data_IF_823196403340
#
_entry.id   IF_823196403340
#
_cell.length_a   1.000
_cell.length_b   1.000
_cell.length_c   1.000
_cell.angle_alpha   90.00
_cell.angle_beta   90.00
_cell.angle_gamma   90.00
#
_symmetry.space_group_name_H-M   'P 1'
#
loop_
_entity.id
_entity.type
_entity.pdbx_description
1 polymer ?
#
# COMPACT_ATOMS: atom_id res chain seq x y z
N UNK A 1 6.29 16.01 19.71
CA UNK A 1 7.22 15.00 20.27
C UNK A 1 8.35 15.13 19.51
N UNK A 2 9.95 15.71 19.69
CA UNK A 2 10.61 15.47 19.00
C UNK A 2 11.86 15.50 19.63
N UNK A 3 12.80 14.14 18.39
CA UNK A 3 13.82 13.47 19.37
C UNK A 3 14.75 14.65 18.51
N UNK A 4 15.70 15.06 19.16
CA UNK A 4 16.93 16.30 18.86
C UNK A 4 18.20 15.31 18.04
N UNK A 5 18.07 13.96 18.54
CA UNK A 5 19.16 12.76 18.04
C UNK A 5 18.85 12.77 16.43
N UNK A 6 17.34 12.73 16.13
CA UNK A 6 17.14 12.36 14.60
C UNK A 6 16.92 13.50 13.62
N UNK A 7 16.45 14.64 14.44
CA UNK A 7 15.16 15.65 13.99
C UNK A 7 14.30 15.38 13.67
N UNK A 8 13.86 14.11 14.06
CA UNK A 8 12.19 13.64 13.55
C UNK A 8 11.72 14.47 14.66
N UNK A 9 10.48 15.26 14.06
CA UNK A 9 9.09 16.17 14.41
C UNK A 9 8.16 15.72 13.65
N UNK A 10 6.90 15.81 14.63
CA UNK A 10 5.85 14.93 14.80
C UNK A 10 5.09 16.22 14.53
N UNK A 11 4.69 16.84 13.97
CA UNK A 11 3.33 17.96 13.61
C UNK A 11 2.28 17.88 14.86
N UNK A 12 1.53 18.72 15.11
CA UNK A 12 0.33 18.71 16.23
C UNK A 12 -1.23 17.92 15.71
N UNK A 13 -0.96 18.37 14.01
CA UNK A 13 -2.26 18.07 13.40
C UNK A 13 -1.99 16.22 13.47
N UNK A 14 -0.77 15.94 13.13
CA UNK A 14 -1.24 14.91 12.45
C UNK A 14 -1.25 13.86 14.10
N UNK A 15 -0.22 14.49 15.29
CA UNK A 15 -0.33 13.42 15.57
C UNK A 15 -1.95 13.29 16.97
N UNK A 16 -2.62 14.67 16.69
CA UNK A 16 -3.76 14.31 16.83
C UNK A 16 -4.68 13.77 16.10
N UNK A 17 -4.59 13.60 14.50
CA UNK A 17 -4.96 12.24 13.90
C UNK A 17 -4.72 10.77 14.51
N UNK A 18 -3.47 11.11 14.87
CA UNK A 18 -3.46 9.74 15.08
C UNK A 18 -3.79 9.27 16.28
N UNK A 19 -4.06 9.88 17.22
CA UNK A 19 -4.86 10.15 18.29
C UNK A 19 -6.46 9.50 18.13
N UNK A 20 -6.56 9.90 17.04
CA UNK A 20 -8.20 10.33 16.95
C UNK A 20 -8.57 8.59 16.23
N UNK A 21 -7.67 8.31 15.49
CA UNK A 21 -7.43 6.75 14.65
C UNK A 21 -7.95 5.62 15.40
N UNK A 22 -7.86 5.80 16.65
CA UNK A 22 -7.98 5.24 17.57
C UNK A 22 -7.52 3.48 17.28
N UNK A 23 -6.34 2.78 17.73
CA UNK A 23 -5.81 1.76 18.05
C UNK A 23 -5.33 1.59 19.11
N UNK A 24 -4.69 0.04 19.39
CA UNK A 24 -4.77 -0.66 20.35
C UNK A 24 -3.25 0.44 21.07
N UNK A 25 -3.42 1.14 22.50
CA UNK A 25 -1.62 1.71 22.44
C UNK A 25 -1.99 3.19 21.95
N UNK A 26 -2.68 4.31 21.63
CA UNK A 26 -2.96 4.98 20.88
C UNK A 26 -2.16 5.36 20.14
N UNK A 27 -1.35 6.65 19.85
CA UNK A 27 -0.03 7.21 18.59
C UNK A 27 1.21 6.93 19.48
N UNK A 28 1.44 6.20 20.94
CA UNK A 28 2.61 5.78 20.83
C UNK A 28 3.24 4.36 20.13
N UNK A 29 2.71 3.65 19.82
CA UNK A 29 3.18 2.47 18.76
C UNK A 29 3.55 3.15 17.55
N UNK A 30 2.78 3.91 16.80
CA UNK A 30 3.11 5.05 15.18
C UNK A 30 4.19 5.57 15.62
N UNK A 31 4.25 6.42 16.59
CA UNK A 31 5.40 7.40 16.80
C UNK A 31 6.50 6.91 16.94
N UNK A 32 6.81 5.68 17.67
CA UNK A 32 7.75 5.08 17.76
C UNK A 32 8.38 4.28 16.88
N UNK A 33 8.04 4.17 16.13
CA UNK A 33 8.00 3.32 14.92
C UNK A 33 8.65 4.13 13.90
N UNK A 34 8.45 5.46 13.92
CA UNK A 34 8.38 6.56 13.31
C UNK A 34 10.12 7.15 13.48
N UNK A 35 10.26 6.67 15.27
CA UNK A 35 11.47 7.22 16.01
C UNK A 35 12.52 5.83 15.24
N UNK A 36 11.81 5.26 14.89
CA UNK A 36 13.03 3.59 14.60
C UNK A 36 13.73 3.62 13.38
N UNK A 37 12.39 4.04 12.56
CA UNK A 37 13.10 4.10 11.04
C UNK A 37 13.99 5.44 10.87
N UNK A 38 13.64 6.67 11.70
CA UNK A 38 14.36 7.79 11.78
C UNK A 38 15.99 7.26 11.73
N UNK A 39 16.03 6.77 13.24
CA UNK A 39 17.38 6.37 13.69
C UNK A 39 17.92 5.19 13.00
N UNK A 40 17.47 4.61 12.20
CA UNK A 40 17.79 3.17 11.55
C UNK A 40 17.91 3.88 10.16
N UNK A 41 17.73 4.63 9.53
CA UNK A 41 17.61 4.65 8.04
C UNK A 41 18.88 6.21 8.21
N UNK A 42 19.01 6.79 8.98
CA UNK A 42 19.08 8.11 9.24
C UNK A 42 18.43 9.30 8.71
N UNK A 43 17.58 9.01 8.05
CA UNK A 43 16.57 9.63 7.16
C UNK A 43 14.86 9.99 8.16
N UNK A 44 15.01 11.69 9.08
CA UNK A 44 14.02 12.17 9.59
C UNK A 44 12.49 11.66 8.95
N UNK A 45 12.50 12.06 7.98
CA UNK A 45 11.09 11.71 7.58
C UNK A 45 11.30 11.16 5.77
N UNK A 46 10.02 10.95 5.35
CA UNK A 46 9.96 10.36 4.46
C UNK A 46 9.19 11.00 3.34
N UNK A 47 8.83 10.76 2.40
CA UNK A 47 7.73 11.79 1.60
C UNK A 47 6.81 10.71 1.07
N UNK A 48 7.17 9.43 0.61
CA UNK A 48 5.99 8.35 -0.34
C UNK A 48 6.19 7.06 0.85
N UNK A 49 5.23 6.05 1.00
CA UNK A 49 5.47 4.81 1.49
C UNK A 49 4.94 4.11 -0.17
N UNK A 50 5.77 2.70 -0.35
CA UNK A 50 5.19 2.45 -1.05
C UNK A 50 5.58 0.74 -0.42
N UNK A 51 3.80 0.01 -0.60
CA UNK A 51 3.37 -1.23 -0.11
C UNK A 51 3.66 -2.41 -1.22
N UNK A 52 4.58 -3.72 -1.66
CA UNK A 52 4.54 -4.31 -2.89
C UNK A 52 4.11 -5.35 -2.24
N UNK A 53 2.97 -5.95 -2.54
CA UNK A 53 2.41 -6.86 -2.50
C UNK A 53 2.89 -8.34 -3.48
N UNK A 54 2.13 -9.65 -2.80
CA UNK A 54 2.34 -10.70 -3.73
C UNK A 54 3.12 -10.35 -5.35
N UNK A 55 4.45 -11.25 -5.92
CA UNK A 55 5.00 -11.22 -6.92
C UNK A 55 5.47 -10.24 -7.41
N UNK A 56 5.62 -8.54 -6.44
CA UNK A 56 5.93 -7.46 -6.51
C UNK A 56 7.44 -7.11 -6.24
N UNK A 57 7.21 -7.61 -5.24
CA UNK A 57 9.12 -7.69 -4.58
C UNK A 57 9.82 -6.96 -4.86
N UNK A 58 10.26 -7.16 -6.44
CA UNK A 58 11.54 -6.84 -7.22
C UNK A 58 11.38 -5.85 -8.46
N UNK A 59 9.90 -5.51 -8.49
CA UNK A 59 9.33 -4.54 -9.22
C UNK A 59 10.42 -3.00 -9.37
N UNK A 60 10.83 -2.72 -8.57
CA UNK A 60 11.91 -1.39 -8.05
C UNK A 60 13.19 -2.06 -8.07
N UNK A 61 13.60 -3.57 -8.32
CA UNK A 61 15.00 -3.62 -8.46
C UNK A 61 15.96 -2.35 -9.17
N UNK A 62 15.74 -2.11 -10.57
CA UNK A 62 16.29 -0.96 -11.21
C UNK A 62 16.60 0.67 -10.35
N UNK A 63 15.91 0.49 -8.94
CA UNK A 63 16.21 1.48 -8.05
C UNK A 63 18.05 1.32 -7.48
N UNK A 64 18.22 -0.08 -7.50
CA UNK A 64 19.35 -0.11 -7.44
C UNK A 64 19.35 -0.50 -5.80
N UNK A 65 20.68 -0.45 -5.24
CA UNK A 65 20.50 -0.79 -3.14
C UNK A 65 20.22 0.17 -2.14
N UNK A 66 19.21 0.19 -1.59
CA UNK A 66 18.08 1.27 -0.42
C UNK A 66 19.86 1.35 0.37
N UNK A 67 19.62 2.72 0.89
CA UNK A 67 19.74 2.85 2.22
C UNK A 67 19.29 2.23 3.54
N UNK A 68 20.06 2.14 4.48
CA UNK A 68 19.63 0.48 5.19
C UNK A 68 18.22 0.36 5.65
N UNK A 69 18.06 -0.85 5.30
CA UNK A 69 17.02 -1.94 5.40
C UNK A 69 17.03 -1.67 6.92
N UNK A 70 15.33 -2.57 7.51
CA UNK A 70 15.17 -2.51 8.22
C UNK A 70 13.89 -4.33 8.11
N UNK A 71 13.91 -5.40 9.09
CA UNK A 71 12.75 -5.55 9.10
C UNK A 71 11.07 -4.83 9.43
N UNK A 72 10.15 -5.30 8.76
CA UNK A 72 9.10 -4.79 9.05
C UNK A 72 8.55 -5.59 10.75
N UNK A 73 8.65 -6.13 11.03
CA UNK A 73 8.50 -6.91 12.36
C UNK A 73 9.61 -6.43 13.45
N UNK A 74 10.12 -5.84 12.97
CA UNK A 74 11.01 -4.58 14.15
C UNK A 74 10.19 -3.55 14.39
N UNK A 75 9.23 -3.18 13.87
CA UNK A 75 8.61 -2.15 14.11
C UNK A 75 7.41 -2.29 15.07
N UNK A 76 6.45 -1.61 15.69
CA UNK A 76 5.80 -1.59 16.55
C UNK A 76 4.41 -1.99 16.33
N UNK A 77 3.99 -2.62 16.71
CA UNK A 77 2.25 -3.85 16.02
C UNK A 77 2.66 -3.90 14.50
N UNK A 78 3.88 -4.45 14.03
CA UNK A 78 3.75 -5.02 12.78
C UNK A 78 3.77 -6.53 12.55
N UNK A 79 3.66 -7.24 11.96
CA UNK A 79 3.56 -8.37 12.79
C UNK A 79 4.63 -9.31 11.16
N UNK A 80 5.63 -10.08 11.40
CA UNK A 80 6.19 -10.72 10.15
C UNK A 80 5.02 -11.32 9.45
N UNK A 81 5.30 -10.92 7.68
CA UNK A 81 4.56 -11.41 6.75
C UNK A 81 4.47 -12.54 6.38
N UNK A 82 3.21 -13.62 6.18
CA UNK A 82 3.73 -14.80 6.38
C UNK A 82 3.22 -15.66 4.81
N UNK A 83 2.75 -14.16 4.02
CA UNK A 83 1.83 -14.31 2.71
C UNK A 83 3.54 -15.08 1.82
N UNK A 84 2.56 -15.51 0.45
CA UNK A 84 3.76 -16.11 -0.54
C UNK A 84 4.24 -14.66 -1.23
N UNK A 85 5.44 -15.06 -1.55
CA UNK A 85 6.00 -13.60 -2.14
C UNK A 85 6.20 -12.48 -1.29
N UNK A 86 5.64 -12.37 0.02
CA UNK A 86 6.02 -11.00 1.26
C UNK A 86 7.69 -11.35 1.31
N UNK A 87 7.99 -10.11 2.15
CA UNK A 87 9.57 -10.13 2.95
C UNK A 87 9.32 -9.22 3.92
N UNK A 88 10.13 -9.81 5.35
CA UNK A 88 9.89 -9.01 6.34
C UNK A 88 10.80 -8.19 6.49
N UNK A 89 10.63 -7.13 5.24
CA UNK A 89 11.65 -6.04 5.11
C UNK A 89 10.46 -4.91 4.38
N UNK A 90 11.48 -3.74 5.20
CA UNK A 90 11.12 -2.53 5.08
C UNK A 90 12.70 -1.63 4.42
N UNK A 91 12.46 -0.94 3.39
CA UNK A 91 13.76 -0.36 2.97
C UNK A 91 13.38 1.12 2.70
N UNK A 92 14.50 1.89 2.66
CA UNK A 92 14.51 2.94 2.80
C UNK A 92 15.46 3.52 1.37
N UNK A 93 14.46 4.66 0.27
CA UNK A 93 15.52 5.19 -0.83
C UNK A 93 15.75 6.53 -0.78
N UNK A 94 16.62 6.84 -1.12
CA UNK A 94 16.70 8.23 -1.60
C UNK A 94 16.70 8.30 -3.45
N UNK A 95 16.05 8.79 -3.84
CA UNK A 95 15.48 9.13 -4.95
C UNK A 95 15.46 9.81 -5.40
N UNK A 96 17.02 10.41 -6.43
CA UNK A 96 17.14 11.57 -7.18
C UNK A 96 15.87 11.77 -8.35
N UNK A 97 15.21 13.43 -8.29
CA UNK A 97 14.42 14.24 -9.05
C UNK A 97 15.03 13.98 -10.27
N UNK A 98 15.45 13.41 -10.89
CA UNK A 98 16.11 13.81 -12.56
C UNK A 98 15.93 12.29 -13.37
N UNK A 99 14.65 12.69 -14.39
CA UNK A 99 14.37 12.33 -15.64
C UNK A 99 13.58 13.21 -16.49
N UNK A 100 14.38 13.77 -17.50
CA UNK A 100 13.78 14.65 -17.88
C UNK A 100 12.25 14.25 -19.01
N UNK A 101 11.26 14.77 -18.07
CA UNK A 101 10.22 15.31 -19.10
C UNK A 101 10.08 16.91 -19.26
N UNK A 102 10.26 17.73 -20.55
CA UNK A 102 10.11 18.26 -21.65
C UNK A 102 11.08 19.49 -21.04
N UNK A 103 12.06 19.21 -20.60
CA UNK A 103 13.24 20.21 -20.66
C UNK A 103 13.02 20.81 -19.35
N UNK A 104 12.51 20.53 -18.44
CA UNK A 104 12.95 20.95 -16.78
C UNK A 104 13.23 20.30 -15.80
N UNK A 105 14.38 20.17 -15.11
CA UNK A 105 14.98 19.83 -14.18
C UNK A 105 14.16 20.54 -13.07
N UNK A 106 13.39 19.52 -12.80
CA UNK A 106 12.52 20.13 -11.05
C UNK A 106 13.54 19.61 -10.09
N UNK A 107 14.74 19.91 -9.98
CA UNK A 107 15.38 19.31 -8.77
C UNK A 107 14.93 18.92 -7.73
N UNK A 108 15.26 18.26 -6.57
CA UNK A 108 14.89 17.42 -5.15
C UNK A 108 14.92 15.85 -5.28
N UNK A 109 15.52 15.60 -3.81
CA UNK A 109 15.55 14.30 -3.83
C UNK A 109 14.02 13.71 -3.23
N UNK A 110 13.43 12.91 -3.04
CA UNK A 110 12.69 12.04 -2.44
C UNK A 110 12.63 10.95 -1.79
N UNK A 111 12.22 10.72 -0.69
CA UNK A 111 12.56 9.84 0.35
C UNK A 111 11.62 9.01 0.42
N UNK A 112 11.58 7.54 0.37
CA UNK A 112 10.72 6.65 -0.33
C UNK A 112 10.85 5.56 0.80
N UNK A 113 9.87 5.05 1.82
CA UNK A 113 9.89 3.78 2.50
C UNK A 113 9.54 2.40 1.60
N UNK A 114 9.83 1.54 0.88
CA UNK A 114 9.26 0.69 0.17
C UNK A 114 9.14 -0.53 1.27
N UNK A 115 8.12 -1.03 1.75
CA UNK A 115 7.58 -2.26 2.11
C UNK A 115 7.35 -3.33 1.25
N UNK A 116 8.31 -4.33 1.54
CA UNK A 116 8.26 -5.62 0.69
C UNK A 116 7.44 -6.58 1.11
N UNK A 117 6.20 -6.33 2.04
CA UNK A 117 4.86 -7.46 2.15
C UNK A 117 4.78 -6.55 2.86
N UNK A 118 3.59 -7.34 3.80
CA UNK A 118 2.31 -7.00 4.72
C UNK A 118 1.84 -7.80 4.92
N UNK A 119 0.71 -7.46 6.46
CA UNK A 119 0.06 -8.43 7.49
C UNK A 119 -1.07 -8.23 6.96
N UNK A 120 -1.87 -9.31 6.71
CA UNK A 120 -3.43 -9.82 6.24
C UNK A 120 -3.91 -10.00 7.12
N UNK A 121 -5.83 -9.94 6.94
CA UNK A 121 -6.88 -10.09 8.24
C UNK A 121 -6.59 -11.51 7.97
N UNK A 122 -6.58 -12.28 7.50
CA UNK A 122 -6.47 -14.26 7.15
C UNK A 122 -5.54 -14.32 7.91
N UNK A 123 -4.58 -13.63 8.43
CA UNK A 123 -3.38 -13.89 9.64
C UNK A 123 -4.11 -14.27 11.12
N UNK A 124 -5.21 -13.30 11.17
CA UNK A 124 -5.73 -13.49 12.19
C UNK A 124 -5.51 -12.99 13.82
N UNK A 125 -4.28 -11.86 13.46
CA UNK A 125 -3.86 -10.76 14.44
C UNK A 125 -4.81 -9.92 14.48
N UNK A 126 -6.21 -9.69 13.90
CA UNK A 126 -6.70 -8.18 13.19
C UNK A 126 -6.49 -7.01 12.84
N UNK A 127 -7.20 -6.08 12.89
CA UNK A 127 -7.00 -5.07 11.79
C UNK A 127 -5.68 -3.93 12.19
N UNK A 128 -5.78 -4.11 13.47
CA UNK A 128 -4.52 -3.59 13.95
C UNK A 128 -3.32 -3.69 13.25
N UNK A 129 -2.72 -5.02 13.53
CA UNK A 129 -1.60 -5.08 12.75
C UNK A 129 -1.69 -5.03 11.23
N UNK A 130 -2.60 -5.07 10.43
CA UNK A 130 -2.90 -4.50 8.88
C UNK A 130 -2.58 -3.64 8.72
N UNK A 131 -2.73 -2.55 9.80
CA UNK A 131 -2.52 -0.79 9.12
C UNK A 131 -1.56 0.02 10.35
N UNK A 132 -0.99 -1.29 11.17
CA UNK A 132 0.05 -1.06 11.51
C UNK A 132 1.17 0.43 10.64
N UNK A 133 1.76 -0.41 10.21
CA UNK A 133 2.87 0.49 8.85
C UNK A 133 2.33 1.31 8.30
N UNK A 134 0.60 1.61 8.05
CA UNK A 134 0.57 2.98 7.53
C UNK A 134 0.15 3.86 8.82
N UNK A 135 0.30 3.32 10.08
CA UNK A 135 0.36 4.73 11.09
C UNK A 135 1.59 5.13 11.37
N UNK A 136 2.55 4.41 11.12
CA UNK A 136 3.92 4.61 11.53
C UNK A 136 4.44 5.25 10.46
N UNK A 137 4.09 5.38 8.81
CA UNK A 137 4.76 5.69 7.92
C UNK A 137 4.14 6.62 7.76
N UNK A 138 2.65 7.56 8.27
CA UNK A 138 2.02 8.63 8.98
C UNK A 138 2.70 9.48 9.24
N UNK A 139 3.02 8.56 10.84
CA UNK A 139 3.78 9.43 11.99
C UNK A 139 5.23 9.98 11.06
N UNK A 140 6.00 8.98 10.18
CA UNK A 140 7.39 9.28 9.56
C UNK A 140 7.19 10.30 8.12
N UNK A 141 5.41 11.26 8.48
CA UNK A 141 5.92 12.26 7.85
C UNK A 141 5.64 12.05 6.28
N UNK A 142 5.26 11.04 6.02
CA UNK A 142 4.81 10.66 4.71
C UNK A 142 3.40 11.02 4.27
N UNK A 143 3.08 11.91 2.97
CA UNK A 143 2.33 12.35 2.23
C UNK A 143 1.50 11.83 1.44
N UNK A 144 1.95 10.82 0.96
CA UNK A 144 1.03 9.63 -0.15
C UNK A 144 1.56 8.92 -0.07
N UNK A 145 0.90 7.70 -0.62
CA UNK A 145 1.16 6.21 -0.42
C UNK A 145 0.83 5.49 -1.59
N UNK A 146 1.33 4.40 -2.29
CA UNK A 146 0.85 3.40 -3.38
C UNK A 146 0.93 2.18 -2.92
N UNK A 147 -0.11 1.53 -2.92
CA UNK A 147 -0.62 0.19 -2.44
C UNK A 147 -0.48 -0.62 -3.75
N UNK A 148 -0.07 -1.80 -4.07
CA UNK A 148 0.69 -2.52 -5.03
C UNK A 148 -0.42 -4.22 -4.63
N UNK A 149 -0.84 -4.33 -4.71
CA UNK A 149 -1.56 -6.14 -4.49
C UNK A 149 -1.49 -6.98 -5.99
N UNK A 150 -2.07 -8.28 -5.79
CA UNK A 150 -2.82 -9.30 -6.63
C UNK A 150 -3.45 -9.27 -6.70
N UNK A 151 -4.95 -9.62 -7.25
CA UNK A 151 -6.18 -9.68 -7.80
C UNK A 151 -6.25 -10.50 -8.27
N UNK A 152 -7.31 -11.60 -8.29
CA UNK A 152 -8.19 -12.12 -9.25
C UNK A 152 -9.43 -11.31 -9.96
N UNK A 153 -9.14 -11.31 -11.45
CA UNK A 153 -10.20 -10.35 -12.53
C UNK A 153 -11.45 -10.98 -12.97
N UNK A 154 -12.70 -9.80 -12.18
CA UNK A 154 -13.63 -10.41 -12.71
C UNK A 154 -14.21 -9.69 -13.85
N UNK A 155 -13.42 -9.58 -14.60
CA UNK A 155 -13.85 -8.81 -16.00
C UNK A 155 -12.90 -10.09 -17.58
N UNK A 156 -13.36 -9.21 -18.62
CA UNK A 156 -12.46 -10.51 -19.53
C UNK A 156 -11.10 -9.51 -19.89
N UNK A 157 -10.04 -9.59 -19.23
CA UNK A 157 -8.99 -8.95 -18.98
C UNK A 157 -7.26 -9.52 -18.71
N UNK A 158 -6.58 -9.51 -19.34
CA UNK A 158 -5.48 -10.49 -19.38
C UNK A 158 -4.31 -10.48 -17.88
N UNK A 159 -3.94 -11.77 -17.87
CA UNK A 159 -2.77 -11.92 -16.72
C UNK A 159 -1.87 -11.14 -16.81
N UNK A 160 -1.20 -10.33 -15.87
CA UNK A 160 -0.28 -9.66 -15.86
C UNK A 160 -0.75 -7.66 -16.40
N UNK A 161 -1.82 -7.37 -16.69
CA UNK A 161 -2.54 -5.97 -16.89
C UNK A 161 -2.45 -5.66 -15.28
N UNK A 162 -2.36 -4.69 -15.11
CA UNK A 162 -2.58 -3.83 -13.86
C UNK A 162 -3.71 -3.04 -13.88
N UNK A 163 -4.68 -2.57 -12.92
CA UNK A 163 -5.39 -1.79 -12.83
C UNK A 163 -5.26 -0.80 -11.82
N UNK A 164 -5.20 0.02 -11.93
CA UNK A 164 -5.59 1.63 -11.13
C UNK A 164 -7.00 1.12 -10.26
N UNK A 165 -6.70 1.39 -9.41
CA UNK A 165 -8.02 1.31 -8.17
C UNK A 165 -8.35 2.57 -7.95
N UNK A 166 -9.47 3.07 -8.35
CA UNK A 166 -10.85 3.95 -8.62
C UNK A 166 -11.61 4.63 -7.27
N UNK A 167 -12.02 2.75 -6.99
CA UNK A 167 -12.89 2.65 -5.50
C UNK A 167 -12.84 1.58 -5.48
N UNK A 168 -13.36 1.20 -4.08
CA UNK A 168 -13.60 -0.03 -3.38
C UNK A 168 -14.88 -0.68 -2.62
N UNK A 169 -14.53 -1.79 -2.39
CA UNK A 169 -15.75 -2.56 -1.78
C UNK A 169 -15.48 -3.01 -0.51
N UNK A 170 -15.62 -2.66 0.30
CA UNK A 170 -15.04 -3.50 1.69
C UNK A 170 -15.81 -4.68 2.57
N UNK A 171 -15.53 -5.60 1.70
CA UNK A 171 -16.44 -6.97 2.10
C UNK A 171 -16.03 -7.65 3.35
N UNK A 172 -14.59 -6.86 3.98
CA UNK A 172 -13.42 -7.84 5.23
C UNK A 172 -14.20 -7.86 6.66
N UNK A 173 -15.32 -7.02 6.55
CA UNK A 173 -16.02 -7.17 8.23
C UNK A 173 -15.53 -6.63 8.64
N UNK A 174 -14.40 -5.68 8.59
CA UNK A 174 -13.44 -5.05 9.68
C UNK A 174 -13.34 -3.56 9.43
N UNK A 175 -12.91 -3.04 10.04
CA UNK A 175 -12.27 -1.58 10.18
C UNK A 175 -11.16 -1.35 10.87
N UNK A 176 -10.28 -0.47 9.71
CA UNK A 176 -8.91 -0.26 10.97
C UNK A 176 -8.94 0.91 11.56
N UNK A 177 -10.21 1.34 12.79
CA UNK A 177 -10.50 1.94 13.33
C UNK A 177 -11.03 0.89 14.76
N UNK A 178 -10.81 1.43 15.90
CA UNK A 178 -11.54 1.17 16.69
C UNK A 178 -12.11 2.38 17.74
N UNK A 179 -13.46 1.75 18.13
CA UNK A 179 -14.53 2.70 18.23
C UNK A 179 -14.93 3.75 17.55
N UNK A 180 -16.08 5.06 17.88
CA UNK A 180 -16.71 5.63 17.10
C UNK A 180 -15.59 6.95 16.32
N UNK A 181 -14.80 6.32 15.08
CA UNK A 181 -13.84 6.94 14.30
C UNK A 181 -14.80 6.71 12.90
N UNK A 182 -15.18 8.23 12.80
CA UNK A 182 -16.15 8.57 11.62
C UNK A 182 -15.17 9.25 10.65
N UNK A 183 -15.39 8.43 9.46
CA UNK A 183 -14.16 8.93 8.39
C UNK A 183 -15.27 8.62 7.31
N UNK A 184 -15.21 10.23 6.04
CA UNK A 184 -15.68 10.10 4.52
C UNK A 184 -14.31 9.17 4.24
N UNK A 185 -15.20 8.03 3.51
CA UNK A 185 -14.24 7.32 3.03
C UNK A 185 -14.69 7.58 1.06
N UNK A 186 -15.57 8.38 0.56
CA UNK A 186 -15.34 8.10 -1.01
C UNK A 186 -14.33 8.71 -1.66
N UNK A 187 -13.18 9.25 -0.93
CA UNK A 187 -12.20 9.70 -2.02
C UNK A 187 -11.21 9.12 -0.91
N UNK A 188 -11.21 7.76 -0.91
CA UNK A 188 -10.18 7.28 -0.12
C UNK A 188 -8.48 7.23 -1.34
N UNK A 189 -9.01 6.88 -2.80
CA UNK A 189 -8.09 6.66 -3.72
C UNK A 189 -8.00 8.37 -3.99
N UNK A 190 -7.22 9.11 -3.74
CA UNK A 190 -7.07 10.41 -4.39
C UNK A 190 -7.22 10.42 -6.14
N UNK A 191 -7.99 11.47 -6.72
CA UNK A 191 -8.16 11.36 -8.09
C UNK A 191 -6.85 11.48 -8.90
N UNK A 192 -6.48 12.93 -8.29
CA UNK A 192 -5.53 13.33 -9.22
C UNK A 192 -4.60 12.43 -9.55
N UNK A 193 -4.27 11.36 -8.26
CA UNK A 193 -3.03 10.16 -8.25
C UNK A 193 -3.59 8.75 -9.48
N UNK A 194 -5.08 8.84 -9.26
CA UNK A 194 -5.81 7.47 -9.95
C UNK A 194 -5.59 8.28 -11.60
N UNK A 195 -5.63 9.76 -11.67
CA UNK A 195 -5.52 10.11 -12.92
C UNK A 195 -4.19 9.83 -13.65
N UNK A 196 -3.11 10.09 -12.74
CA UNK A 196 -1.70 10.01 -13.06
C UNK A 196 -1.52 8.34 -13.06
N UNK A 197 -2.29 7.47 -12.51
CA UNK A 197 -1.69 5.86 -12.51
C UNK A 197 -2.60 5.54 -14.18
N UNK A 198 -3.86 6.63 -14.51
CA UNK A 198 -4.40 5.84 -15.33
C UNK A 198 -3.30 6.23 -16.49
N UNK A 199 -2.58 7.03 -17.03
CA UNK A 199 -1.53 6.95 -17.78
C UNK A 199 -0.33 5.84 -18.38
N UNK A 200 -0.14 5.00 -17.37
CA UNK A 200 0.40 4.05 -17.29
C UNK A 200 -0.06 2.93 -16.95
N UNK A 201 -1.12 2.53 -16.28
CA UNK A 201 -1.88 0.94 -16.41
C UNK A 201 -2.68 0.40 -17.23
N UNK A 202 -3.10 -0.26 -17.62
CA UNK A 202 -4.07 -0.70 -19.02
C UNK A 202 -5.09 -0.50 -18.48
N UNK A 203 -6.09 -0.56 -17.16
CA UNK A 203 -6.89 -0.99 -16.56
C UNK A 203 -7.45 0.19 -15.95
N UNK A 204 -8.69 0.42 -15.17
CA UNK A 204 -9.26 1.12 -13.64
C UNK A 204 -10.47 0.88 -13.61
N UNK A 205 -10.68 0.69 -12.51
CA UNK A 205 -11.93 -0.02 -11.76
C UNK A 205 -11.78 -0.05 -10.16
N UNK A 206 -12.82 -0.77 -10.09
CA UNK A 206 -13.38 -0.82 -8.69
C UNK A 206 -12.55 -2.17 -7.71
N UNK A 207 -12.18 -2.22 -6.78
CA UNK A 207 -11.29 -3.38 -6.03
C UNK A 207 -12.29 -4.02 -4.78
N UNK A 208 -12.82 -5.16 -4.52
CA UNK A 208 -13.43 -6.38 -4.00
C UNK A 208 -12.24 -6.40 -2.63
N UNK A 209 -12.73 -5.58 -1.54
CA UNK A 209 -11.31 -6.46 -0.25
C UNK A 209 -12.41 -7.46 0.61
N UNK A 210 -12.08 -8.83 0.52
CA UNK A 210 -12.58 -9.71 1.44
C UNK A 210 -11.61 -10.29 1.94
N UNK A 211 -12.08 -11.22 2.90
CA UNK A 211 -11.22 -11.25 4.43
C UNK A 211 -10.25 -12.40 3.88
N UNK A 212 -10.81 -13.74 2.94
CA UNK A 212 -10.08 -14.79 3.11
C UNK A 212 -9.67 -15.68 4.23
N UNK A 213 -8.94 -16.64 4.16
CA UNK A 213 -7.96 -16.79 3.03
C UNK A 213 -8.72 -17.77 2.16
N UNK A 214 -9.89 -18.39 2.00
CA UNK A 214 -10.74 -18.74 1.10
C UNK A 214 -10.79 -17.88 -0.28
N UNK A 215 -10.57 -18.20 -1.64
CA UNK A 215 -10.98 -18.23 -2.58
C UNK A 215 -12.32 -17.89 -2.92
N UNK A 216 -13.04 -17.29 -3.88
CA UNK A 216 -14.37 -17.23 -3.85
C UNK A 216 -15.24 -17.71 -4.64
N UNK A 217 -16.57 -18.52 -4.08
CA UNK A 217 -16.86 -19.87 -4.62
C UNK A 217 -17.41 -18.93 -6.16
N UNK A 218 -18.25 -19.55 -7.15
CA UNK A 218 -18.45 -18.65 -8.26
C UNK A 218 -19.80 -17.90 -8.02
N UNK A 219 -20.52 -18.07 -7.34
CA UNK A 219 -22.00 -17.52 -6.51
C UNK A 219 -21.22 -16.17 -6.25
N UNK A 220 -20.43 -16.01 -5.34
CA UNK A 220 -19.20 -15.37 -4.71
C UNK A 220 -18.82 -14.36 -6.04
N UNK A 221 -18.06 -14.33 -6.71
CA UNK A 221 -17.88 -14.36 -7.97
C UNK A 221 -18.46 -13.01 -8.84
N UNK A 222 -19.88 -13.73 -9.22
CA UNK A 222 -20.86 -12.97 -9.82
C UNK A 222 -21.88 -12.40 -9.00
N UNK A 223 -22.12 -12.30 -7.21
CA UNK A 223 -22.07 -11.40 -6.52
C UNK A 223 -21.69 -10.13 -7.02
N UNK A 224 -19.84 -10.23 -6.50
CA UNK A 224 -18.93 -9.56 -6.54
C UNK A 224 -19.20 -8.22 -7.83
N UNK A 225 -19.31 -9.68 -9.27
CA UNK A 225 -19.45 -8.77 -10.35
C UNK A 225 -20.85 -8.31 -10.65
N UNK A 226 -21.47 -8.44 -9.96
CA UNK A 226 -22.90 -7.88 -9.97
C UNK A 226 -22.63 -6.36 -8.87
N UNK A 227 -22.09 -6.36 -8.23
CA UNK A 227 -22.06 -5.06 -7.24
C UNK A 227 -20.83 -4.25 -8.26
N UNK A 228 -20.40 -4.34 -9.00
CA UNK A 228 -19.67 -3.26 -9.86
C UNK A 228 -17.73 -3.50 -9.66
N UNK A 229 -17.63 -4.63 -9.21
CA UNK A 229 -15.91 -4.77 -8.51
C UNK A 229 -15.59 -5.48 -10.10
N UNK A 230 -14.23 -5.19 -10.09
CA UNK A 230 -13.13 -4.93 -11.40
C UNK A 230 -12.33 -6.42 -11.34
N UNK A 231 -11.75 -6.01 -9.96
CA UNK A 231 -10.63 -7.15 -9.11
C UNK A 231 -11.31 -7.54 -7.77
N UNK A 232 -10.76 -8.66 -7.19
CA UNK A 232 -10.93 -8.64 -6.14
C UNK A 232 -9.61 -9.14 -5.23
N UNK A 233 -9.84 -9.08 -3.92
CA UNK A 233 -8.38 -9.69 -2.94
C UNK A 233 -8.37 -9.50 -1.75
N UNK A 234 -7.40 -9.65 -0.99
CA UNK A 234 -7.77 -9.83 0.48
C UNK A 234 -6.60 -8.68 1.55
N UNK A 235 -6.43 -7.43 0.97
CA UNK A 235 -5.67 -6.48 1.65
C UNK A 235 -5.88 -4.96 0.62
N UNK A 236 -4.97 -4.40 1.20
CA UNK A 236 -4.77 -2.99 0.55
C UNK A 236 -6.32 -1.64 1.31
N UNK A 237 -7.14 -1.99 1.17
CA UNK A 237 -8.85 -1.88 1.37
C UNK A 237 -8.63 -0.69 2.51
N UNK A 238 -8.09 -1.60 3.39
CA UNK A 238 -8.13 -1.12 5.40
C UNK A 238 -6.48 -0.45 5.45
N UNK A 239 -5.78 -0.73 4.59
CA UNK A 239 -4.01 -0.05 5.15
C UNK A 239 -4.86 1.96 3.93
N UNK A 240 -5.19 1.61 3.29
CA UNK A 240 -5.84 2.80 2.28
C UNK A 240 -7.00 3.50 3.23
N UNK A 241 -7.88 3.17 3.72
CA UNK A 241 -8.64 3.93 4.96
C UNK A 241 -7.80 5.06 5.64
N UNK A 242 -6.84 3.79 6.59
CA UNK A 242 -6.29 4.31 7.71
C UNK A 242 -5.07 5.43 7.12
N UNK A 243 -4.61 5.33 6.20
CA UNK A 243 -3.68 6.17 5.22
C UNK A 243 -4.33 7.45 5.24
N UNK A 244 -5.60 7.04 4.06
CA UNK A 244 -6.28 8.43 4.42
C UNK A 244 -6.92 9.40 5.27
N UNK A 245 -7.78 8.67 6.71
CA UNK A 245 -7.55 9.33 7.81
C UNK A 245 -6.73 9.88 7.91
N UNK A 246 -5.37 9.88 8.28
CA UNK A 246 -4.31 9.88 8.00
C UNK A 246 -4.15 11.96 7.47
N UNK A 247 -4.47 12.10 6.75
CA UNK A 247 -4.54 12.96 5.23
C UNK A 247 -3.13 12.83 4.56
N UNK A 248 -2.99 11.11 4.21
CA UNK A 248 -1.87 10.64 3.34
C UNK A 248 -2.47 10.58 2.29
N UNK A 249 -2.15 11.23 1.03
CA UNK A 249 -3.05 10.48 -0.63
C UNK A 249 -2.41 9.42 -1.09
N UNK A 250 -3.82 8.57 -1.39
CA UNK A 250 -3.31 6.92 -1.53
C UNK A 250 -3.60 7.08 -3.05
N UNK A 251 -2.80 6.03 -3.38
CA UNK A 251 -2.66 5.67 -5.19
C UNK A 251 -3.10 4.34 -4.53
N UNK A 252 -3.39 3.79 -5.83
CA UNK A 252 -3.61 1.82 -5.74
C UNK A 252 -3.52 1.15 -7.06
N UNK A 253 -2.40 0.51 -7.35
CA UNK A 253 -2.34 -0.51 -7.98
C UNK A 253 -3.22 -2.31 -7.91
N UNK A 254 -3.94 -2.90 -8.86
CA UNK A 254 -3.75 -4.18 -7.87
C UNK A 254 -3.33 -4.98 -9.83
N UNK A 255 -2.70 -6.05 -9.88
CA UNK A 255 -1.68 -6.59 -10.84
C UNK A 255 -3.01 -7.92 -10.93
N UNK A 256 -3.57 -8.03 -12.06
CA UNK A 256 -4.07 -9.44 -12.46
C UNK A 256 -3.92 -10.79 -12.66
N UNK A 257 -3.50 -11.24 -11.53
CA UNK A 257 -3.09 -12.64 -11.42
C UNK A 257 -3.95 -13.57 -11.35
N UNK A 258 -4.94 -13.79 -11.59
CA UNK A 258 -5.52 -14.65 -11.73
C UNK A 258 -7.34 -14.03 -12.08
N UNK A 259 -8.08 -15.23 -13.55
CA UNK A 259 -9.08 -14.77 -13.95
C UNK A 259 -10.05 -15.72 -13.19
N UNK A 260 -11.13 -15.12 -11.49
CA UNK A 260 -11.99 -15.85 -11.19
C UNK A 260 -13.16 -16.22 -11.45
N UNK A 261 -13.56 -16.44 -12.43
CA UNK A 261 -14.36 -17.16 -13.42
C UNK A 261 -13.41 -18.23 -14.21
N UNK A 262 -12.17 -19.07 -14.33
CA UNK A 262 -11.72 -19.79 -14.17
C UNK A 262 -11.90 -21.30 -13.58
N UNK A 263 -11.86 -22.41 -14.32
CA UNK A 263 -12.27 -23.59 -14.27
C UNK A 263 -11.23 -24.50 -13.07
N UNK A 264 -9.91 -23.66 -13.44
CA UNK A 264 -8.77 -24.30 -12.69
C UNK A 264 -8.87 -23.34 -11.60
N UNK A 265 -8.29 -24.46 -9.96
CA UNK A 265 -8.19 -23.50 -9.04
C UNK A 265 -7.02 -23.12 -8.94
N UNK A 266 -6.87 -21.77 -8.42
CA UNK A 266 -5.87 -20.33 -8.11
C UNK A 266 -4.77 -21.46 -7.02
N UNK A 267 -3.65 -21.43 -7.76
CA UNK A 267 -2.88 -21.52 -7.28
C UNK A 267 -1.86 -20.34 -6.51
N UNK A 268 -1.44 -20.09 -5.52
CA UNK A 268 -1.13 -18.87 -4.57
C UNK A 268 0.28 -18.58 -5.13
N UNK A 269 1.47 -19.78 -5.57
CA UNK A 269 2.73 -19.55 -6.00
C UNK A 269 2.38 -19.22 -7.45
N UNK A 270 1.63 -19.64 -8.38
CA UNK A 270 0.87 -18.92 -9.69
C UNK A 270 0.85 -17.43 -9.76
N UNK A 271 0.35 -17.55 -8.59
CA UNK A 271 -0.43 -15.76 -8.32
C UNK A 271 1.01 -15.00 -8.34
N UNK A 272 1.61 -15.61 -7.80
CA UNK A 272 2.86 -14.47 -7.30
C UNK A 272 3.63 -14.36 -8.72
N UNK A 273 4.12 -15.87 -9.19
CA UNK A 273 4.88 -16.15 -10.75
C UNK A 273 4.11 -14.97 -11.72
N UNK A 274 2.95 -14.92 -11.90
CA UNK A 274 1.79 -13.94 -12.78
C UNK A 274 1.78 -12.57 -12.49
N UNK A 275 1.66 -12.02 -11.23
CA UNK A 275 2.19 -10.97 -11.10
C UNK A 275 3.48 -10.29 -11.23
N UNK A 276 4.64 -10.91 -11.28
CA UNK A 276 5.68 -10.30 -11.83
C UNK A 276 5.86 -10.01 -13.18
N UNK A 277 5.35 -10.53 -13.35
CA UNK A 277 5.13 -9.51 -15.34
C UNK A 277 4.37 -8.31 -15.68
N UNK A 278 4.12 -7.71 -14.30
CA UNK A 278 3.66 -6.62 -14.07
C UNK A 278 4.77 -5.56 -13.75
N UNK A 279 5.83 -6.05 -13.18
CA UNK A 279 7.04 -5.20 -12.27
C UNK A 279 6.99 -4.23 -13.27
N UNK A 280 7.46 -4.24 -14.50
CA UNK A 280 7.61 -2.12 -15.56
C UNK A 280 6.62 -1.54 -15.42
N UNK A 281 5.53 -1.78 -15.53
CA UNK A 281 4.10 -1.10 -15.29
C UNK A 281 3.81 -0.65 -13.77
N UNK A 282 4.12 -1.60 -12.78
CA UNK A 282 4.04 -1.24 -11.44
C UNK A 282 5.37 0.10 -11.44
N UNK A 283 6.29 -0.06 -11.86
CA UNK A 283 7.36 0.43 -11.25
C UNK A 283 7.37 2.06 -11.94
N UNK A 284 6.56 2.24 -13.48
CA UNK A 284 6.27 3.17 -13.95
C UNK A 284 5.36 3.67 -13.11
N UNK A 285 4.06 3.17 -12.24
CA UNK A 285 2.98 4.17 -11.76
C UNK A 285 3.90 4.58 -10.67
N UNK A 286 4.61 3.55 -10.14
CA UNK A 286 5.03 4.35 -8.39
C UNK A 286 5.84 5.74 -9.07
N UNK A 287 6.59 5.67 -10.03
CA UNK A 287 7.64 7.22 -10.74
C UNK A 287 6.77 8.12 -10.86
N UNK A 288 5.69 7.89 -11.41
CA UNK A 288 4.98 8.49 -12.03
C UNK A 288 4.23 9.53 -10.82
N UNK A 289 3.37 8.50 -9.87
CA UNK A 289 3.06 9.17 -8.41
C UNK A 289 3.82 10.00 -7.52
N UNK A 290 5.14 9.60 -7.67
CA UNK A 290 6.26 10.53 -7.11
C UNK A 290 6.74 11.71 -7.53
N UNK A 291 6.81 11.93 -9.29
CA UNK A 291 6.88 12.60 -9.75
C UNK A 291 5.35 14.04 -9.51
N UNK A 292 4.55 13.41 -9.26
CA UNK A 292 3.08 14.21 -9.21
C UNK A 292 3.03 14.44 -7.90
N UNK A 293 3.71 14.27 -6.60
CA UNK A 293 3.87 14.95 -5.18
C UNK A 293 4.32 15.65 -5.26
N UNK A 294 4.54 16.75 -5.82
CA UNK A 294 5.19 18.13 -5.65
C UNK A 294 4.91 18.70 -4.65
#
# INVERSE_FOLDING_TARGET
MNDNATGFSLGPERLEALRASGGAGGPGPAVEGAHQIARRTGVPRHDLLVVLGSGAADALAAWGEPAPSMRLSDLPGVMVPVAPGHEDRLDSYVVARGRRMAGQEVGGERRVLVARGRTHLYEGHGPGPVVGLSRIAAAAGVRGAVLVNAGGCLRSWHIGEVMTITDHLNLTGSSPFDGPVFTDVRNVWDDELADVLRGVTERSGVYAAVRGPEYQTTAETRMLESAGADCVGMSTVLEAIALHQLGVRVAGMSVVSDLSFAQAPTDPDEVVRLAAAAHATIAAGIEAVMAAMS
#
